data_IF_548255335930
#
_entry.id   IF_548255335930
#
_cell.length_a   1.000
_cell.length_b   1.000
_cell.length_c   1.000
_cell.angle_alpha   90.00
_cell.angle_beta   90.00
_cell.angle_gamma   90.00
#
_symmetry.space_group_name_H-M   'P 1'
#
loop_
_entity.id
_entity.type
_entity.pdbx_description
1 polymer ?
#
# COMPACT_ATOMS: atom_id res chain seq x y z
N UNK A 1 -17.76 13.23 -24.55
CA UNK A 1 -18.50 13.29 -23.62
C UNK A 1 -19.53 12.16 -22.85
N UNK A 2 -18.76 11.16 -21.99
CA UNK A 2 -19.47 10.45 -21.49
C UNK A 2 -19.19 10.18 -19.87
N UNK A 3 -19.03 11.58 -19.28
CA UNK A 3 -18.53 11.39 -17.77
C UNK A 3 -19.51 10.91 -16.93
N UNK A 4 -20.91 10.61 -16.99
CA UNK A 4 -21.93 9.57 -16.78
C UNK A 4 -21.86 8.47 -17.36
N UNK A 5 -22.12 7.53 -16.10
CA UNK A 5 -22.58 5.86 -17.17
C UNK A 5 -21.54 5.10 -17.67
N UNK A 6 -20.38 5.48 -17.49
CA UNK A 6 -19.23 4.49 -17.81
C UNK A 6 -19.21 3.82 -16.26
N UNK A 7 -18.62 2.04 -16.79
CA UNK A 7 -18.27 1.48 -15.53
C UNK A 7 -17.03 2.09 -14.36
N UNK A 8 -16.26 2.57 -15.70
CA UNK A 8 -14.87 2.96 -14.68
C UNK A 8 -15.37 4.54 -15.10
N UNK A 9 -13.88 5.19 -14.43
CA UNK A 9 -13.77 6.86 -14.42
C UNK A 9 -13.11 7.16 -15.49
N UNK A 10 -12.88 8.21 -16.40
CA UNK A 10 -12.40 8.32 -17.62
C UNK A 10 -11.11 8.41 -17.00
N UNK A 11 -9.98 8.14 -17.92
CA UNK A 11 -8.37 8.28 -17.47
C UNK A 11 -8.27 7.39 -16.75
N UNK A 12 -8.44 6.43 -16.24
CA UNK A 12 -8.08 5.01 -15.48
C UNK A 12 -6.65 4.55 -16.37
N UNK A 13 -7.19 3.96 -17.44
CA UNK A 13 -6.41 3.55 -18.20
C UNK A 13 -4.76 4.58 -18.80
N UNK A 14 -4.78 5.45 -18.52
CA UNK A 14 -3.67 6.17 -18.74
C UNK A 14 -2.32 6.07 -17.59
N UNK A 15 -2.98 5.52 -16.53
CA UNK A 15 -1.99 5.18 -15.71
C UNK A 15 -1.37 3.46 -16.07
N UNK A 16 -1.64 2.77 -17.33
CA UNK A 16 -0.95 1.68 -17.64
C UNK A 16 0.26 2.48 -18.00
N UNK A 17 0.24 3.89 -18.83
CA UNK A 17 1.26 4.64 -19.43
C UNK A 17 2.42 5.14 -19.21
N UNK A 18 2.54 5.12 -17.55
CA UNK A 18 3.38 6.08 -16.68
C UNK A 18 4.50 5.22 -16.86
N UNK A 19 5.89 5.64 -16.60
CA UNK A 19 7.45 5.98 -17.09
C UNK A 19 7.87 5.96 -15.42
N UNK A 20 7.22 7.38 -14.68
CA UNK A 20 7.54 7.40 -13.46
C UNK A 20 6.18 7.85 -12.71
N UNK A 21 7.01 8.00 -11.44
CA UNK A 21 5.31 8.11 -10.41
C UNK A 21 4.80 9.70 -10.15
N UNK A 22 5.36 10.49 -10.90
CA UNK A 22 4.75 11.90 -10.96
C UNK A 22 4.05 11.88 -11.65
N UNK A 23 4.11 11.52 -12.73
CA UNK A 23 3.11 10.93 -14.50
C UNK A 23 1.86 10.64 -13.58
N UNK A 24 1.41 10.70 -12.42
CA UNK A 24 -0.12 10.68 -11.43
C UNK A 24 -0.50 11.49 -11.81
N UNK A 25 0.22 12.46 -11.59
CA UNK A 25 -0.19 14.07 -11.77
C UNK A 25 0.06 14.85 -12.54
N UNK A 26 0.28 13.74 -13.71
CA UNK A 26 0.63 14.85 -15.09
C UNK A 26 -0.64 15.39 -15.76
N UNK A 27 -0.18 16.60 -16.36
CA UNK A 27 -1.07 17.55 -17.08
C UNK A 27 -0.84 17.97 -18.26
N UNK A 28 -1.36 18.02 -19.28
CA UNK A 28 -2.71 17.34 -19.56
C UNK A 28 -2.28 15.56 -19.55
N UNK A 29 -3.41 15.11 -18.87
CA UNK A 29 -3.66 13.59 -19.08
C UNK A 29 -3.72 12.57 -20.41
N UNK A 30 -3.49 13.67 -20.97
CA UNK A 30 -3.17 13.33 -23.16
C UNK A 30 -1.89 13.18 -23.07
N UNK A 31 -0.48 13.33 -22.28
CA UNK A 31 0.77 13.25 -22.55
C UNK A 31 1.05 11.60 -22.23
N UNK A 32 0.07 11.02 -21.16
CA UNK A 32 0.13 9.48 -21.18
C UNK A 32 -0.32 8.64 -21.98
N UNK A 33 0.53 8.01 -22.72
CA UNK A 33 0.28 7.32 -24.29
C UNK A 33 1.26 5.92 -24.23
N UNK A 34 0.40 4.68 -25.01
CA UNK A 34 1.16 3.36 -25.31
C UNK A 34 2.82 4.24 -26.05
N UNK A 35 2.49 5.24 -26.96
CA UNK A 35 3.88 5.52 -27.61
C UNK A 35 5.24 6.25 -27.10
N UNK A 36 4.45 7.27 -25.95
CA UNK A 36 5.42 7.73 -25.11
C UNK A 36 5.89 6.45 -24.15
N UNK A 37 4.95 5.24 -23.23
CA UNK A 37 5.20 4.63 -22.61
C UNK A 37 6.30 3.67 -23.36
N UNK A 38 6.61 3.41 -25.23
CA UNK A 38 7.18 2.17 -25.59
C UNK A 38 8.66 3.07 -26.35
N UNK A 39 8.36 4.22 -25.86
CA UNK A 39 9.92 5.30 -26.30
C UNK A 39 10.95 5.33 -24.95
N UNK A 40 10.11 5.24 -23.70
CA UNK A 40 10.87 4.71 -22.51
C UNK A 40 12.05 4.18 -22.97
N UNK A 41 11.70 3.07 -23.22
CA UNK A 41 12.63 1.54 -23.89
C UNK A 41 12.46 0.60 -22.80
N UNK A 42 12.66 -0.11 -23.38
CA UNK A 42 12.28 -2.04 -22.89
C UNK A 42 13.52 -2.19 -21.46
N UNK A 43 14.48 -1.28 -21.40
CA UNK A 43 15.37 -1.22 -19.96
C UNK A 43 14.67 -0.51 -18.78
N UNK A 44 14.58 0.94 -19.07
CA UNK A 44 13.17 1.40 -18.04
C UNK A 44 11.86 1.25 -17.69
N UNK A 45 11.53 0.34 -19.00
CA UNK A 45 9.92 -0.57 -18.76
C UNK A 45 10.31 -1.58 -17.46
N UNK A 46 11.63 -2.65 -17.78
CA UNK A 46 12.27 -3.70 -16.63
C UNK A 46 12.28 -3.22 -15.71
N UNK A 47 13.02 -2.18 -15.84
CA UNK A 47 13.74 -1.77 -14.32
C UNK A 47 12.62 -1.08 -13.35
N UNK A 48 11.10 -0.74 -13.89
CA UNK A 48 10.41 0.00 -13.25
C UNK A 48 9.58 -1.15 -12.41
N UNK A 49 9.51 -2.30 -13.12
CA UNK A 49 8.58 -3.99 -12.60
C UNK A 49 9.27 -4.53 -11.98
N UNK A 50 11.08 -4.59 -11.90
CA UNK A 50 11.46 -5.11 -10.82
C UNK A 50 11.87 -4.51 -9.96
N UNK A 51 11.73 -3.40 -9.96
CA UNK A 51 11.68 -2.12 -8.67
C UNK A 51 10.28 -2.47 -8.16
N UNK A 52 9.33 -2.62 -8.20
CA UNK A 52 7.91 -2.49 -8.23
C UNK A 52 7.75 -4.40 -7.22
N UNK A 53 8.48 -5.08 -7.85
CA UNK A 53 8.48 -6.41 -7.25
C UNK A 53 9.31 -6.73 -6.28
N UNK A 54 10.23 -5.62 -6.31
CA UNK A 54 11.30 -5.60 -5.07
C UNK A 54 10.23 -5.31 -3.53
N UNK A 55 9.42 -4.16 -3.93
CA UNK A 55 8.68 -3.35 -2.93
C UNK A 55 7.33 -3.97 -2.41
N UNK A 56 7.09 -5.17 -3.42
CA UNK A 56 5.77 -5.55 -3.44
C UNK A 56 6.15 -6.83 -2.39
N UNK A 57 7.16 -7.58 -2.82
CA UNK A 57 7.57 -8.46 -2.11
C UNK A 57 8.08 -8.01 -0.60
N UNK A 58 8.37 -7.18 -0.72
CA UNK A 58 8.84 -6.39 0.60
C UNK A 58 7.54 -6.14 1.92
N UNK A 59 6.71 -5.75 1.19
CA UNK A 59 5.46 -5.65 1.63
C UNK A 59 4.69 -7.05 1.81
N UNK A 60 4.76 -8.11 0.98
CA UNK A 60 4.35 -9.65 1.30
C UNK A 60 5.45 -9.85 3.05
N UNK A 61 6.93 -9.46 2.71
CA UNK A 61 7.53 -10.37 3.97
C UNK A 61 6.85 -9.55 5.29
N UNK A 62 7.21 -8.37 5.08
CA UNK A 62 6.95 -6.98 6.75
C UNK A 62 5.68 -7.56 7.05
N UNK A 63 4.31 -6.94 5.86
CA UNK A 63 2.97 -6.65 6.22
C UNK A 63 2.54 -8.07 6.64
N UNK A 64 2.40 -8.68 5.38
CA UNK A 64 1.34 -9.75 5.02
C UNK A 64 1.96 -10.72 6.32
N UNK A 65 2.88 -11.32 5.98
CA UNK A 65 3.88 -12.75 6.91
C UNK A 65 4.50 -11.53 7.82
N UNK A 66 4.28 -10.52 8.33
CA UNK A 66 4.54 -9.83 9.57
C UNK A 66 6.11 -10.25 9.55
N UNK A 67 7.10 -10.24 8.94
CA UNK A 67 8.63 -11.00 8.86
C UNK A 67 8.49 -12.38 9.64
N UNK A 68 8.23 -12.58 11.10
CA UNK A 68 8.22 -13.52 11.88
C UNK A 68 7.37 -15.22 11.50
N UNK A 69 6.05 -14.80 11.06
CA UNK A 69 4.84 -15.70 10.65
C UNK A 69 5.15 -16.17 9.50
N UNK A 70 5.85 -15.42 8.71
CA UNK A 70 5.80 -16.09 6.88
C UNK A 70 6.84 -17.57 7.05
N UNK A 71 7.93 -17.79 7.24
CA UNK A 71 8.47 -19.10 7.98
C UNK A 71 7.31 -20.28 8.05
N UNK A 72 6.70 -19.78 9.11
CA UNK A 72 5.51 -20.28 9.69
C UNK A 72 3.89 -20.88 8.78
N UNK A 73 3.97 -19.53 7.76
CA UNK A 73 3.11 -19.21 6.71
C UNK A 73 3.36 -20.47 5.71
N UNK A 74 5.21 -20.30 5.41
CA UNK A 74 5.37 -21.44 3.86
C UNK A 74 5.00 -22.70 4.67
N UNK A 75 5.62 -23.05 5.69
CA UNK A 75 5.53 -24.74 6.50
C UNK A 75 4.40 -25.12 6.37
N UNK A 76 3.23 -24.34 6.56
CA UNK A 76 1.75 -24.86 6.59
C UNK A 76 0.65 -24.41 6.02
N UNK A 77 1.85 -23.99 4.47
CA UNK A 77 0.51 -24.13 2.96
C UNK A 77 1.51 -25.32 2.39
N UNK A 78 2.89 -25.58 2.46
CA UNK A 78 3.36 -26.86 2.15
C UNK A 78 3.16 -27.77 2.74
N UNK A 79 2.52 -27.83 3.91
CA UNK A 79 1.45 -28.94 4.58
C UNK A 79 0.49 -29.18 3.77
N UNK A 80 -0.55 -27.90 3.60
CA UNK A 80 -1.57 -28.09 2.78
C UNK A 80 -2.06 -28.40 1.30
N UNK A 81 -0.87 -28.47 0.70
CA UNK A 81 -0.26 -28.43 -0.63
C UNK A 81 -0.48 -30.44 -0.75
N UNK A 82 -0.40 -31.18 0.62
CA UNK A 82 -0.76 -32.56 0.73
C UNK A 82 -1.53 -33.42 1.29
N UNK A 83 -2.12 -32.77 2.25
CA UNK A 83 -3.22 -33.21 2.56
C UNK A 83 -4.64 -33.42 1.83
N UNK A 84 -4.38 -34.48 0.67
CA UNK A 84 -5.76 -35.01 -0.29
C UNK A 84 -6.33 -36.23 0.65
N UNK A 85 -6.34 -36.53 1.84
CA UNK A 85 -6.88 -37.34 2.34
C UNK A 85 -7.73 -37.19 3.55
N UNK A 86 -9.11 -36.90 3.64
CA UNK A 86 -9.93 -36.86 4.61
C UNK A 86 -10.95 -36.28 5.11
N UNK A 87 -10.44 -35.02 4.26
CA UNK A 87 -11.75 -33.99 4.52
C UNK A 87 -12.45 -33.26 3.35
N UNK A 88 -13.94 -32.72 3.36
CA UNK A 88 -14.07 -32.23 1.73
C UNK A 88 -13.03 -31.34 0.64
N UNK A 89 -13.06 -31.12 -0.31
CA UNK A 89 -12.50 -30.74 -1.03
C UNK A 89 -11.74 -29.45 -0.89
N UNK A 90 -12.13 -28.34 -0.01
CA UNK A 90 -11.59 -26.96 0.11
C UNK A 90 -10.61 -26.61 0.59
N UNK A 91 -9.72 -27.71 1.39
CA UNK A 91 -8.40 -27.55 1.74
C UNK A 91 -7.37 -27.07 0.58
N UNK A 92 -7.13 -28.32 -0.08
CA UNK A 92 -6.25 -27.77 -1.38
C UNK A 92 -6.54 -26.92 -2.37
N UNK A 93 -7.97 -26.69 -2.41
CA UNK A 93 -8.56 -25.94 -3.62
C UNK A 93 -8.63 -24.26 -3.02
N UNK A 94 -8.98 -24.37 -1.85
CA UNK A 94 -9.01 -23.08 -1.09
C UNK A 94 -7.22 -22.15 -1.07
N UNK A 95 -6.21 -23.71 -0.50
CA UNK A 95 -5.10 -22.85 -0.93
C UNK A 95 -4.67 -22.48 -2.50
N UNK A 96 -5.36 -23.38 -3.31
CA UNK A 96 -4.65 -22.94 -4.41
C UNK A 96 -5.44 -21.40 -5.11
N UNK A 97 -6.77 -21.62 -5.07
CA UNK A 97 -7.50 -20.11 -5.18
C UNK A 97 -7.12 -19.21 -4.15
N UNK A 98 -6.29 -18.98 -2.79
CA UNK A 98 -5.81 -18.00 -2.05
C UNK A 98 -4.37 -17.47 -2.88
N UNK A 99 -3.67 -18.76 -3.65
CA UNK A 99 -2.31 -18.49 -4.32
C UNK A 99 -2.51 -17.43 -5.42
N UNK A 100 -3.31 -18.45 -5.85
CA UNK A 100 -3.68 -17.71 -7.37
C UNK A 100 -4.36 -16.08 -7.45
N UNK A 101 -5.04 -15.58 -6.39
CA UNK A 101 -5.60 -14.72 -5.97
C UNK A 101 -4.46 -13.37 -5.66
N UNK A 102 -3.72 -13.80 -4.82
CA UNK A 102 -2.45 -13.49 -4.44
C UNK A 102 -1.66 -13.49 -5.44
N UNK A 103 -1.14 -14.65 -6.07
CA UNK A 103 -0.46 -14.25 -8.01
C UNK A 103 -0.86 -12.90 -8.85
N UNK A 104 -1.83 -13.51 -9.19
CA UNK A 104 -2.47 -12.13 -9.58
C UNK A 104 -2.57 -10.78 -9.21
N UNK A 105 -3.14 -11.08 -7.84
CA UNK A 105 -2.73 -9.57 -7.83
C UNK A 105 -1.40 -8.87 -7.27
N UNK A 106 -0.20 -9.93 -6.70
CA UNK A 106 1.23 -9.42 -7.10
C UNK A 106 1.43 -9.07 -8.86
N UNK A 107 1.21 -9.71 -9.71
CA UNK A 107 1.26 -9.73 -11.29
C UNK A 107 0.63 -8.70 -11.88
N UNK A 108 -0.70 -8.20 -11.23
CA UNK A 108 -1.12 -7.02 -11.75
C UNK A 108 -0.45 -5.43 -10.64
N UNK A 109 -0.24 -5.64 -9.66
CA UNK A 109 0.22 -4.46 -9.14
C UNK A 109 1.69 -4.18 -9.19
N UNK A 110 2.40 -5.56 -9.83
CA UNK A 110 3.79 -5.29 -10.75
C UNK A 110 4.06 -5.28 -11.57
N UNK A 111 3.34 -5.29 -13.05
CA UNK A 111 3.55 -5.42 -14.37
C UNK A 111 2.88 -4.99 -15.06
N UNK A 112 1.51 -4.99 -14.62
CA UNK A 112 0.38 -3.42 -15.20
C UNK A 112 0.54 -2.05 -14.50
N UNK A 113 0.48 -2.56 -12.98
CA UNK A 113 0.25 -0.82 -12.09
C UNK A 113 1.72 -0.59 -11.18
N UNK A 114 2.55 -0.74 -12.02
CA UNK A 114 4.28 -0.81 -10.98
C UNK A 114 4.04 0.06 -10.00
N UNK A 115 3.49 1.50 -10.19
CA UNK A 115 3.54 2.56 -9.15
C UNK A 115 2.65 2.38 -8.38
N UNK A 116 1.35 2.01 -8.67
CA UNK A 116 0.04 2.14 -7.78
C UNK A 116 0.80 1.26 -6.90
N UNK A 117 1.13 -0.10 -7.14
CA UNK A 117 1.45 -1.33 -6.54
C UNK A 117 2.78 -1.32 -5.59
N UNK A 118 3.74 -0.38 -5.72
CA UNK A 118 4.88 -0.02 -4.72
C UNK A 118 4.44 1.11 -3.75
N UNK A 119 3.52 1.42 -4.23
CA UNK A 119 3.14 2.86 -3.56
C UNK A 119 1.89 2.51 -2.39
N UNK A 120 1.47 1.71 -2.39
CA UNK A 120 0.79 0.49 -1.59
C UNK A 120 -0.43 -0.20 -2.21
N UNK A 121 -0.93 0.12 -3.47
CA UNK A 121 -1.58 -1.26 -4.10
C UNK A 121 -1.59 -2.28 -3.73
N UNK A 122 -0.68 -3.00 -3.91
CA UNK A 122 -0.66 -4.27 -3.24
C UNK A 122 -0.78 -4.85 -2.07
N UNK A 123 -0.16 -4.05 -0.94
CA UNK A 123 -0.24 -3.43 0.01
C UNK A 123 -1.82 -4.11 0.29
N UNK A 124 -2.69 -3.14 0.12
CA UNK A 124 -3.96 -2.25 0.27
C UNK A 124 -4.90 -3.59 -0.39
N UNK A 125 -4.45 -4.33 -1.44
CA UNK A 125 -5.03 -5.61 -1.85
C UNK A 125 -5.14 -6.61 -1.78
N UNK A 126 -3.67 -6.94 -1.09
CA UNK A 126 -3.15 -8.52 -0.68
C UNK A 126 -3.85 -8.50 1.34
N UNK A 127 -4.53 -7.40 1.35
CA UNK A 127 -4.64 -7.37 2.87
C UNK A 127 -5.66 -8.53 2.43
N UNK A 128 -6.98 -8.87 1.64
CA UNK A 128 -7.86 -9.27 1.39
C UNK A 128 -7.13 -10.91 2.22
N UNK A 129 -6.34 -10.91 1.80
CA UNK A 129 -5.85 -12.54 1.60
C UNK A 129 -5.00 -12.82 3.54
N UNK A 130 -5.05 -11.64 3.63
CA UNK A 130 -3.80 -11.85 5.13
C UNK A 130 -4.95 -12.48 6.24
N UNK A 131 -5.98 -12.74 6.14
CA UNK A 131 -6.92 -13.34 7.11
C UNK A 131 -6.47 -15.23 7.16
N UNK A 132 -6.41 -15.28 5.99
CA UNK A 132 -6.18 -16.75 5.02
C UNK A 132 -4.53 -17.26 5.83
N UNK A 133 -3.58 -16.14 5.47
CA UNK A 133 -2.12 -16.22 5.90
C UNK A 133 -2.01 -16.56 7.47
N UNK A 134 -2.76 -16.09 8.00
CA UNK A 134 -2.66 -15.66 9.13
C UNK A 134 -3.43 -17.16 9.83
N UNK A 135 -4.05 -17.85 9.48
CA UNK A 135 -4.74 -18.65 9.99
C UNK A 135 -4.07 -20.13 9.23
N UNK A 136 -3.02 -19.69 8.50
CA UNK A 136 -1.92 -21.29 8.49
C UNK A 136 -0.85 -20.72 9.28
N UNK A 137 -0.38 -20.24 9.58
CA UNK A 137 0.81 -19.72 10.34
C UNK A 137 1.03 -20.71 11.57
N UNK A 138 -0.55 -21.10 12.24
CA UNK A 138 -0.41 -22.03 13.65
C UNK A 138 -0.41 -23.58 13.02
N UNK A 139 -0.77 -24.14 11.93
CA UNK A 139 -0.06 -25.39 11.04
C UNK A 139 1.47 -25.31 11.21
N UNK A 140 1.72 -24.59 10.39
CA UNK A 140 3.22 -24.46 10.48
C UNK A 140 3.92 -24.52 11.69
N UNK A 141 3.11 -23.99 12.61
CA UNK A 141 3.97 -23.73 14.03
C UNK A 141 4.05 -25.36 14.66
N UNK A 142 2.53 -25.87 14.82
CA UNK A 142 2.47 -27.65 14.93
C UNK A 142 3.21 -28.48 14.20
N UNK A 143 3.87 -28.29 13.10
CA UNK A 143 5.07 -28.97 12.40
C UNK A 143 6.34 -28.78 12.47
N UNK A 144 6.43 -27.69 13.24
CA UNK A 144 7.92 -27.31 13.50
C UNK A 144 8.36 -27.70 15.01
N UNK A 145 6.83 -27.92 15.89
CA UNK A 145 6.84 -28.27 17.48
C UNK A 145 6.99 -29.27 17.24
N UNK A 146 6.10 -30.79 16.29
CA UNK A 146 6.40 -31.74 16.38
C UNK A 146 7.85 -32.56 15.60
N UNK A 147 8.46 -31.62 14.94
CA UNK A 147 9.81 -31.91 13.96
C UNK A 147 10.72 -31.77 15.80
N UNK A 148 10.36 -30.36 16.20
CA UNK A 148 11.40 -30.47 17.44
C UNK A 148 11.50 -31.26 18.95
N UNK A 149 9.95 -31.98 18.48
CA UNK A 149 9.87 -33.30 19.84
C UNK A 149 10.77 -34.71 19.00
N UNK A 150 10.70 -34.45 17.95
CA UNK A 150 11.31 -35.60 17.12
C UNK A 150 12.61 -35.71 17.23
N UNK A 151 13.33 -34.74 17.18
CA UNK A 151 14.81 -34.16 16.60
C UNK A 151 15.78 -33.57 17.91
N UNK A 152 14.78 -33.04 18.89
CA UNK A 152 15.40 -31.97 20.02
C UNK A 152 14.88 -32.87 21.17
N UNK A 153 13.70 -33.16 21.28
CA UNK A 153 13.43 -34.01 22.67
C UNK A 153 12.51 -33.14 23.35
N UNK A 154 12.31 -31.86 22.39
CA UNK A 154 11.00 -31.22 23.30
C UNK A 154 9.94 -31.98 23.82
N UNK A 155 8.91 -31.48 24.61
CA UNK A 155 7.94 -31.88 25.25
C UNK A 155 7.06 -30.94 24.52
N UNK A 156 6.08 -32.06 23.72
CA UNK A 156 5.00 -31.12 22.67
C UNK A 156 4.36 -30.01 23.52
N UNK A 157 3.41 -30.18 24.41
CA UNK A 157 2.51 -29.60 24.74
C UNK A 157 3.17 -28.04 25.11
N UNK A 158 3.90 -28.41 26.04
CA UNK A 158 4.83 -27.38 26.60
C UNK A 158 5.57 -26.44 25.57
N UNK A 159 6.26 -27.41 24.89
CA UNK A 159 6.11 -25.75 23.23
C UNK A 159 5.57 -25.48 22.38
N UNK A 160 4.51 -26.28 22.58
CA UNK A 160 3.33 -25.82 21.34
C UNK A 160 2.80 -24.22 21.91
N UNK A 161 2.70 -24.41 23.34
CA UNK A 161 2.25 -23.49 24.27
C UNK A 161 3.13 -22.19 24.52
N UNK A 162 4.40 -22.08 24.68
CA UNK A 162 4.99 -21.50 24.65
C UNK A 162 5.47 -20.82 23.16
N UNK A 163 6.00 -21.63 22.03
CA UNK A 163 6.37 -20.66 21.02
C UNK A 163 4.69 -19.95 20.49
N UNK A 164 3.47 -20.76 20.99
CA UNK A 164 2.06 -19.72 20.52
C UNK A 164 1.76 -18.62 21.37
N UNK A 165 2.04 -18.55 22.28
CA UNK A 165 2.21 -17.47 23.30
C UNK A 165 3.22 -16.57 23.18
N UNK A 166 5.05 -16.64 22.67
CA UNK A 166 5.67 -15.86 21.84
C UNK A 166 5.09 -15.65 20.78
N UNK A 167 4.40 -15.90 19.87
CA UNK A 167 3.78 -15.24 18.55
C UNK A 167 3.29 -14.40 18.92
N UNK A 168 2.24 -14.17 19.72
CA UNK A 168 1.47 -13.26 20.11
C UNK A 168 2.06 -11.91 21.35
N UNK A 169 2.75 -12.24 22.15
CA UNK A 169 3.49 -11.20 22.65
C UNK A 169 4.74 -10.75 20.84
N UNK A 170 4.97 -11.33 20.53
CA UNK A 170 6.03 -10.60 19.29
C UNK A 170 4.96 -9.91 18.74
N UNK A 171 3.90 -10.46 18.26
CA UNK A 171 3.09 -9.23 17.44
C UNK A 171 2.16 -8.12 18.52
N UNK A 172 2.11 -8.27 19.69
CA UNK A 172 1.61 -7.38 20.54
C UNK A 172 2.64 -6.34 20.52
N UNK A 173 4.15 -6.95 21.02
CA UNK A 173 5.11 -5.83 21.13
C UNK A 173 5.22 -4.87 19.51
N UNK A 174 5.12 -5.67 18.69
CA UNK A 174 5.28 -4.92 17.33
C UNK A 174 4.62 -4.27 16.87
N UNK A 175 3.31 -4.24 17.52
CA UNK A 175 1.89 -3.77 17.01
C UNK A 175 2.20 -2.31 18.21
N UNK A 176 2.79 -2.00 19.53
CA UNK A 176 2.66 -1.25 20.33
C UNK A 176 4.12 -0.12 19.40
N UNK A 177 5.13 -0.88 19.49
CA UNK A 177 6.11 -0.54 18.88
C UNK A 177 5.91 0.49 17.74
N UNK A 178 5.13 -0.32 16.46
CA UNK A 178 4.53 0.45 15.50
C UNK A 178 3.40 2.04 15.50
N UNK A 179 2.86 1.57 16.53
CA UNK A 179 1.94 2.65 17.24
C UNK A 179 2.49 3.73 17.80
N UNK A 180 3.20 3.46 18.77
CA UNK A 180 3.90 4.22 19.21
C UNK A 180 4.63 5.10 18.15
N UNK A 181 5.94 4.70 16.94
CA UNK A 181 6.36 5.71 16.18
C UNK A 181 5.38 6.11 15.40
N UNK A 182 4.17 5.48 14.93
CA UNK A 182 3.22 6.14 13.82
C UNK A 182 2.18 7.10 14.07
N UNK A 183 1.57 6.71 15.68
CA UNK A 183 0.32 7.44 16.07
C UNK A 183 0.97 8.69 16.85
N UNK A 184 1.46 7.95 18.00
CA UNK A 184 2.41 8.95 19.22
C UNK A 184 3.48 9.92 18.99
N UNK A 185 4.11 9.22 17.94
CA UNK A 185 5.30 10.12 18.14
C UNK A 185 6.66 9.69 18.51
N UNK A 186 7.51 10.18 18.33
CA UNK A 186 9.31 10.24 19.12
C UNK A 186 8.74 10.70 20.58
N UNK A 187 9.59 9.86 21.53
CA UNK A 187 9.67 10.19 23.09
C UNK A 187 9.31 11.80 23.41
N UNK A 188 9.85 12.57 22.44
CA UNK A 188 10.11 14.27 22.51
C UNK A 188 8.87 15.24 22.68
N UNK A 189 8.05 14.66 22.16
CA UNK A 189 6.40 14.73 22.61
C UNK A 189 5.87 15.57 21.41
N UNK A 190 6.14 15.55 20.32
CA UNK A 190 5.83 15.49 19.11
C UNK A 190 4.98 14.49 18.27
N UNK A 191 3.80 14.62 18.36
CA UNK A 191 2.65 13.91 18.01
C UNK A 191 2.77 13.90 16.27
N UNK A 192 3.17 12.47 15.71
CA UNK A 192 3.16 12.00 14.89
C UNK A 192 2.04 11.82 13.64
N UNK A 193 0.90 11.44 14.26
CA UNK A 193 -0.32 11.70 13.35
C UNK A 193 -1.40 13.00 13.59
N UNK A 194 -1.73 13.44 12.47
CA UNK A 194 -2.66 14.61 12.55
C UNK A 194 -1.56 15.79 12.10
N UNK A 195 0.20 15.73 11.94
CA UNK A 195 0.94 16.47 12.19
C UNK A 195 0.70 17.37 10.50
N UNK A 196 0.36 17.08 9.33
CA UNK A 196 0.21 17.20 8.54
C UNK A 196 -1.39 18.09 8.49
N UNK A 197 -2.06 17.64 8.96
CA UNK A 197 -3.41 18.23 9.16
C UNK A 197 -3.62 19.65 10.04
N UNK A 198 -2.61 19.82 10.94
CA UNK A 198 -2.16 20.68 12.23
C UNK A 198 -1.55 21.58 10.89
N UNK A 199 -0.65 20.97 10.12
CA UNK A 199 0.01 22.56 9.24
C UNK A 199 -1.00 22.89 8.58
N UNK A 200 -1.68 21.93 7.78
CA UNK A 200 -2.79 22.48 6.86
C UNK A 200 -4.10 23.25 7.40
N UNK A 201 -3.90 23.40 8.28
CA UNK A 201 -4.87 24.03 9.20
C UNK A 201 -4.53 25.66 10.01
N UNK A 202 -2.89 25.70 10.29
CA UNK A 202 -2.06 26.90 10.11
C UNK A 202 -1.82 27.51 9.02
N UNK A 203 -1.48 27.22 8.07
CA UNK A 203 -1.63 27.56 6.77
C UNK A 203 -3.15 28.17 6.20
N UNK A 204 -4.43 27.72 6.56
CA UNK A 204 -5.83 27.95 6.65
C UNK A 204 -5.61 29.40 7.15
N UNK A 205 -5.34 29.24 8.90
CA UNK A 205 -4.99 30.68 9.73
C UNK A 205 -4.76 31.90 8.83
N UNK A 206 -3.43 31.65 8.06
CA UNK A 206 -2.69 32.40 7.57
C UNK A 206 -3.18 32.77 6.51
N UNK A 207 -3.95 31.89 5.43
CA UNK A 207 -4.52 32.38 4.12
C UNK A 207 -5.68 33.51 4.73
N UNK A 208 -6.70 33.08 5.76
CA UNK A 208 -7.72 34.11 6.09
C UNK A 208 -6.74 35.31 6.84
N UNK A 209 -6.26 35.37 7.56
CA UNK A 209 -5.33 36.45 8.53
C UNK A 209 -5.10 37.50 7.50
N UNK A 210 -4.36 36.91 6.51
CA UNK A 210 -4.32 37.84 5.13
C UNK A 210 -5.27 38.13 4.02
N UNK A 211 -6.65 37.81 4.69
CA UNK A 211 -7.68 38.57 3.33
C UNK A 211 -7.84 37.51 2.02
N UNK A 212 -7.23 36.00 2.09
CA UNK A 212 -7.90 35.91 1.04
C UNK A 212 -8.88 34.94 1.52
N UNK A 213 -9.84 34.88 -0.01
CA UNK A 213 -11.36 34.77 0.27
C UNK A 213 -11.46 33.32 0.08
N UNK A 214 -12.33 32.66 1.10
CA UNK A 214 -12.74 31.29 1.40
C UNK A 214 -12.79 30.33 0.22
N UNK A 215 -13.80 30.85 -0.79
CA UNK A 215 -13.75 30.39 -2.20
C UNK A 215 -12.20 29.80 -3.10
N UNK A 216 -11.44 30.96 -2.78
CA UNK A 216 -10.05 30.40 -3.61
C UNK A 216 -9.78 28.83 -3.29
N UNK A 217 -9.44 29.09 -4.38
CA UNK A 217 -8.97 27.53 -5.07
C UNK A 217 -7.30 27.25 -4.74
N UNK A 218 -6.92 26.43 -4.02
CA UNK A 218 -5.46 26.43 -3.33
C UNK A 218 -5.03 25.01 -3.96
N UNK A 219 -3.50 25.20 -4.71
CA UNK A 219 -2.84 24.24 -5.46
C UNK A 219 -1.56 23.23 -4.34
N UNK A 220 -1.97 22.22 -4.29
CA UNK A 220 -1.02 21.66 -3.07
C UNK A 220 -0.86 20.35 -3.23
N UNK A 221 -0.30 19.72 -2.57
CA UNK A 221 0.42 18.59 -2.60
C UNK A 221 -0.83 17.42 -2.59
N UNK A 222 -2.09 17.59 -1.34
CA UNK A 222 -2.68 16.41 -1.02
C UNK A 222 -4.04 17.82 -0.79
N UNK A 223 -4.53 17.63 -1.76
CA UNK A 223 -5.88 18.29 -1.68
C UNK A 223 -7.01 18.00 -0.80
N UNK A 224 -6.89 16.02 -0.61
CA UNK A 224 -8.48 16.10 0.17
C UNK A 224 -7.87 16.09 1.35
N UNK A 225 -6.46 16.10 1.78
CA UNK A 225 -5.77 16.44 3.38
C UNK A 225 -6.03 18.25 3.43
N UNK A 226 -5.94 18.74 2.70
CA UNK A 226 -6.12 19.97 2.38
C UNK A 226 -7.61 20.52 3.10
N UNK A 227 -8.58 19.51 2.21
CA UNK A 227 -9.72 20.27 2.01
C UNK A 227 -10.24 19.91 3.43
N UNK A 228 -10.01 18.72 4.30
CA UNK A 228 -10.52 17.69 5.15
C UNK A 228 -10.14 18.73 6.40
N UNK A 229 -8.81 19.44 6.41
CA UNK A 229 -8.13 20.56 7.84
C UNK A 229 -9.30 21.60 7.49
N UNK A 230 -9.01 22.43 6.48
CA UNK A 230 -9.33 23.87 6.17
C UNK A 230 -11.34 23.85 5.85
N UNK A 231 -11.82 23.02 4.83
CA UNK A 231 -13.13 23.56 4.03
C UNK A 231 -12.82 23.55 3.03
N UNK A 232 -11.49 24.15 2.51
CA UNK A 232 -11.33 24.88 1.29
C UNK A 232 -10.94 24.26 0.19
N UNK A 233 -11.46 24.76 -0.99
CA UNK A 233 -10.71 23.79 -2.34
C UNK A 233 -9.68 23.84 -3.04
N UNK A 234 -9.27 22.75 -3.34
CA UNK A 234 -8.29 22.37 -3.49
C UNK A 234 -8.02 21.88 -4.77
N UNK A 235 -6.92 22.02 -5.26
CA UNK A 235 -6.18 20.74 -6.60
C UNK A 235 -4.66 20.45 -6.57
N UNK A 236 -4.58 19.67 -7.25
CA UNK A 236 -2.91 18.90 -6.76
C UNK A 236 -2.00 19.47 -7.46
N UNK A 237 -1.18 19.99 -7.10
CA UNK A 237 0.78 20.33 -7.47
C UNK A 237 0.42 19.05 -9.16
N UNK A 238 0.76 19.58 -10.28
CA UNK A 238 1.14 18.66 -11.43
C UNK A 238 2.54 18.35 -11.39
N UNK A 239 2.76 17.56 -12.43
CA UNK A 239 3.70 16.99 -12.72
C UNK A 239 4.08 17.63 -13.40
N UNK A 240 5.35 18.74 -13.07
CA UNK A 240 5.83 19.61 -14.34
C UNK A 240 6.43 20.44 -13.98
N UNK A 241 6.86 21.81 -14.80
CA UNK A 241 7.34 23.48 -14.69
C UNK A 241 6.33 24.28 -13.79
N UNK A 242 7.38 25.28 -13.40
CA UNK A 242 6.52 26.69 -13.16
C UNK A 242 5.30 26.72 -14.10
N UNK A 243 5.53 26.46 -15.18
CA UNK A 243 4.42 27.63 -16.52
C UNK A 243 3.06 25.65 -16.42
N UNK A 244 3.28 24.54 -15.88
CA UNK A 244 2.79 23.60 -15.91
C UNK A 244 1.30 23.98 -14.76
N UNK A 245 2.16 24.23 -13.21
CA UNK A 245 1.52 24.56 -12.11
C UNK A 245 0.04 26.28 -12.44
N UNK A 246 1.29 26.74 -13.31
CA UNK A 246 0.21 28.00 -13.50
C UNK A 246 -0.74 27.75 -14.78
N UNK A 247 -0.49 26.99 -15.54
CA UNK A 247 -2.01 26.05 -16.57
C UNK A 247 -2.77 25.45 -15.62
N UNK A 248 -2.41 24.74 -14.67
CA UNK A 248 -3.58 23.93 -13.80
C UNK A 248 -4.30 25.12 -12.93
N UNK A 249 -3.52 26.18 -12.40
CA UNK A 249 -4.06 26.84 -11.47
C UNK A 249 -5.15 28.06 -12.30
N UNK A 250 -4.60 28.42 -13.52
CA UNK A 250 -5.51 29.43 -14.27
C UNK A 250 -7.02 28.39 -15.26
N UNK A 251 -6.57 27.09 -15.14
CA UNK A 251 -7.68 25.98 -15.32
C UNK A 251 -8.95 25.80 -14.70
N UNK A 252 -8.21 25.99 -12.93
CA UNK A 252 -8.87 25.23 -12.34
C UNK A 252 -9.23 26.39 -11.46
N UNK A 253 -9.20 27.76 -11.54
CA UNK A 253 -9.11 29.11 -10.17
C UNK A 253 -8.56 29.23 -9.37
N UNK A 254 -6.82 28.08 -9.48
CA UNK A 254 -5.94 28.40 -8.24
C UNK A 254 -5.43 29.04 -8.25
N UNK A 255 -5.65 30.27 -7.11
CA UNK A 255 -4.83 31.15 -6.57
C UNK A 255 -4.25 31.65 -5.72
N UNK A 256 -3.71 30.15 -5.02
CA UNK A 256 -2.26 30.17 -3.73
C UNK A 256 -2.23 28.91 -4.44
N UNK A 257 -0.69 28.83 -3.93
CA UNK A 257 0.26 27.92 -3.83
C UNK A 257 1.17 27.37 -2.96
N UNK A 258 0.68 26.39 -2.33
CA UNK A 258 1.57 25.66 -1.30
C UNK A 258 2.77 25.07 -1.38
N UNK A 259 4.00 25.26 -0.68
CA UNK A 259 5.43 24.49 -1.10
C UNK A 259 5.58 23.99 0.17
N UNK A 260 5.84 22.44 0.01
CA UNK A 260 6.39 21.60 0.79
C UNK A 260 7.18 20.43 0.39
#
# INVERSE_FOLDING_TARGET
>A
MAVFGAPLAPGGSRALWLTRYDQLFAYPASLLTFASWWHSGLAEILKVRLWALGLNLESALAVQGSIFLLPLILIGLWQLRRESRGGPCVRPTCTLLALLAWGLTLAAMTLVFPFAGARGGFFHSGAALQPFWWAVAPLGLARVVAWGARRRGWQEKQAHTIFSAGMVVIAALLTAWIVQGRVIGAFNGEQAWGREAAAYSQIEEFLVEQGAPVEAVVVVANPPGYYLASGRPAVAVPDGDEQTVLDVARKYGGRFLILE
#
